data_IF_276845182442
#
_entry.id   IF_276845182442
#
_cell.length_a   1.000
_cell.length_b   1.000
_cell.length_c   1.000
_cell.angle_alpha   90.00
_cell.angle_beta   90.00
_cell.angle_gamma   90.00
#
_symmetry.space_group_name_H-M   'P 1'
#
loop_
_entity.id
_entity.type
_entity.pdbx_description
1 polymer ?
#
# COMPACT_ATOMS: atom_id res chain seq x y z
N UNK A 1 -9.19 2.14 -3.04
CA UNK A 1 -8.42 2.78 -2.56
C UNK A 1 -7.15 2.50 -3.74
N UNK A 2 -7.48 3.38 -4.55
CA UNK A 2 -6.87 3.08 -5.63
C UNK A 2 -5.57 4.57 -6.02
N UNK A 3 -4.11 4.71 -6.10
CA UNK A 3 -3.61 5.20 -6.60
C UNK A 3 -4.53 6.36 -7.55
N UNK A 4 -4.45 7.55 -7.84
CA UNK A 4 -4.94 8.37 -8.64
C UNK A 4 -5.34 8.22 -10.09
N UNK A 5 -4.08 7.42 -10.89
CA UNK A 5 -4.37 6.81 -12.08
C UNK A 5 -4.70 5.82 -12.44
N UNK A 6 -5.07 4.69 -11.47
CA UNK A 6 -5.35 3.34 -11.87
C UNK A 6 -7.25 3.37 -11.96
N UNK A 7 -7.42 4.88 -11.07
CA UNK A 7 -9.22 4.58 -10.55
C UNK A 7 -9.91 4.52 -12.27
N UNK A 8 -9.80 5.24 -13.05
CA UNK A 8 -10.53 5.14 -14.57
C UNK A 8 -10.18 3.65 -15.16
N UNK A 9 -9.07 3.61 -15.18
CA UNK A 9 -8.87 1.94 -15.83
C UNK A 9 -9.54 1.08 -14.94
N UNK A 10 -9.42 0.71 -13.76
CA UNK A 10 -10.55 -0.31 -12.80
C UNK A 10 -12.23 0.04 -12.97
N UNK A 11 -12.59 1.10 -12.80
CA UNK A 11 -13.71 1.49 -13.22
C UNK A 11 -14.46 0.47 -14.36
N UNK A 12 -13.25 1.05 -15.72
CA UNK A 12 -13.42 0.52 -16.96
C UNK A 12 -13.78 -1.38 -16.89
N UNK A 13 -12.69 -1.58 -16.19
CA UNK A 13 -12.48 -3.09 -16.09
C UNK A 13 -13.48 -4.45 -14.80
N UNK A 14 -13.92 -3.24 -14.13
CA UNK A 14 -14.63 -4.04 -12.88
C UNK A 14 -16.37 -3.65 -12.91
N UNK A 15 -16.82 -2.87 -13.43
CA UNK A 15 -17.67 -1.93 -13.01
C UNK A 15 -18.40 -1.80 -11.02
N UNK A 16 -17.26 -1.10 -11.27
CA UNK A 16 -17.56 -0.86 -9.43
C UNK A 16 -17.31 0.93 -9.21
N UNK A 17 -18.84 1.26 -8.61
CA UNK A 17 -18.65 2.90 -8.25
C UNK A 17 -17.35 2.71 -7.03
N UNK A 18 -17.02 3.56 -7.64
CA UNK A 18 -15.21 4.24 -6.82
C UNK A 18 -15.30 5.26 -6.23
N UNK A 19 -15.53 5.73 -4.70
CA UNK A 19 -15.25 7.31 -4.19
C UNK A 19 -13.55 7.40 -3.63
N UNK A 20 -12.92 8.41 -4.47
CA UNK A 20 -11.86 9.03 -4.44
C UNK A 20 -11.96 10.40 -3.00
N UNK A 21 -11.62 9.90 -1.96
CA UNK A 21 -11.59 10.80 -0.48
C UNK A 21 -10.14 10.95 -0.25
N UNK A 22 -9.24 11.69 -1.30
CA UNK A 22 -7.82 12.02 -1.48
C UNK A 22 -7.52 12.17 0.39
N UNK A 23 -8.06 13.05 1.24
CA UNK A 23 -7.63 13.68 2.10
C UNK A 23 -7.52 12.95 3.61
N UNK A 24 -8.80 12.39 3.77
CA UNK A 24 -8.86 11.04 4.61
C UNK A 24 -7.87 9.96 4.35
N UNK A 25 -7.97 9.83 2.77
CA UNK A 25 -6.84 8.55 2.56
C UNK A 25 -5.76 8.40 2.89
N UNK A 26 -5.05 9.55 1.93
CA UNK A 26 -3.30 9.88 2.15
C UNK A 26 -3.18 9.66 3.30
N UNK A 27 -4.14 10.28 4.55
CA UNK A 27 -3.76 10.41 5.82
C UNK A 27 -3.67 9.30 6.22
N UNK A 28 -4.43 7.95 5.43
CA UNK A 28 -4.55 6.82 6.29
C UNK A 28 -3.33 6.00 5.80
N UNK A 29 -2.82 6.17 5.03
CA UNK A 29 -2.03 5.49 3.69
C UNK A 29 -0.38 5.58 4.02
N UNK A 30 -0.61 7.33 4.80
CA UNK A 30 0.94 7.28 5.38
C UNK A 30 0.87 6.59 6.94
N UNK A 31 -0.10 6.63 8.03
CA UNK A 31 -0.38 5.91 8.89
C UNK A 31 0.51 4.76 9.27
N UNK A 32 1.26 4.76 10.37
CA UNK A 32 1.95 4.13 11.06
C UNK A 32 0.97 3.25 12.40
N UNK A 33 0.32 4.29 12.82
CA UNK A 33 -0.44 3.54 13.38
C UNK A 33 -1.64 2.64 13.63
N UNK A 34 -1.64 1.72 14.07
CA UNK A 34 -2.93 0.41 14.16
C UNK A 34 -3.78 1.19 13.73
N UNK A 35 -4.56 1.65 15.19
CA UNK A 35 -6.06 2.12 15.23
C UNK A 35 -6.58 3.21 14.41
N UNK A 36 -5.86 4.06 13.85
CA UNK A 36 -6.23 4.68 12.98
C UNK A 36 -6.01 4.22 11.70
N UNK A 37 -5.04 3.71 10.96
CA UNK A 37 -5.29 2.41 9.54
C UNK A 37 -6.91 1.40 9.77
N UNK A 38 -6.77 0.80 10.94
CA UNK A 38 -8.05 -0.31 11.39
C UNK A 38 -9.22 0.65 11.03
N UNK A 39 -9.33 1.65 11.65
CA UNK A 39 -11.27 2.42 11.78
C UNK A 39 -11.50 3.12 10.47
N UNK A 40 -10.42 3.38 9.52
CA UNK A 40 -10.38 3.93 7.84
C UNK A 40 -10.95 2.68 6.95
N UNK A 41 -9.94 1.83 7.37
CA UNK A 41 -9.92 0.41 7.06
C UNK A 41 -11.06 0.05 6.87
N UNK A 42 -12.17 -0.23 8.61
CA UNK A 42 -13.11 -0.61 8.34
C UNK A 42 -14.80 0.15 8.32
N UNK A 43 -14.37 1.59 8.05
CA UNK A 43 -15.11 2.61 7.45
C UNK A 43 -15.38 2.54 5.89
N UNK A 44 -14.33 2.26 5.07
CA UNK A 44 -13.70 2.29 3.88
C UNK A 44 -13.41 1.03 2.93
N UNK A 45 -13.88 0.51 2.11
CA UNK A 45 -13.66 -0.89 1.33
C UNK A 45 -12.26 -0.11 0.73
N UNK A 46 -11.10 -1.14 0.58
CA UNK A 46 -10.14 -0.79 0.30
C UNK A 46 -9.92 -1.77 -0.38
N UNK A 47 -9.14 -0.64 -2.01
CA UNK A 47 -9.17 -1.52 -3.63
C UNK A 47 -7.53 -1.61 -3.79
N UNK A 48 -6.56 -1.89 -3.89
CA UNK A 48 -5.36 -1.65 -4.47
C UNK A 48 -4.76 -3.01 -5.15
N UNK A 49 -4.33 -2.48 -6.49
CA UNK A 49 -3.68 -3.61 -7.38
C UNK A 49 -3.49 -4.84 -6.60
N UNK A 50 -3.50 -5.69 -7.34
CA UNK A 50 -2.77 -6.75 -6.59
C UNK A 50 -1.31 -7.59 -7.66
N UNK A 51 -0.48 -8.01 -6.83
CA UNK A 51 -0.04 -8.71 -7.21
C UNK A 51 1.02 -8.83 -8.84
N UNK A 52 0.74 -8.06 -9.53
CA UNK A 52 1.13 -7.10 -10.87
C UNK A 52 2.11 -5.67 -10.76
N UNK A 53 2.47 -5.51 -11.87
CA UNK A 53 3.29 -4.15 -12.21
C UNK A 53 2.03 -3.08 -11.65
N UNK A 54 0.77 -2.71 -11.64
CA UNK A 54 0.00 -1.97 -11.16
C UNK A 54 0.37 -1.66 -9.40
N UNK A 55 0.75 -2.83 -8.60
CA UNK A 55 0.90 -2.53 -7.33
C UNK A 55 2.23 -2.29 -6.99
N UNK A 56 3.22 -2.45 -7.71
CA UNK A 56 4.75 -2.28 -7.39
C UNK A 56 4.67 -0.49 -7.89
N UNK A 57 3.73 -0.29 -8.89
CA UNK A 57 3.60 1.34 -9.58
C UNK A 57 2.61 1.99 -8.11
N UNK A 58 1.66 1.61 -7.35
CA UNK A 58 1.50 2.96 -6.11
C UNK A 58 2.40 2.73 -5.33
N UNK A 59 3.25 1.91 -5.27
CA UNK A 59 4.70 1.90 -4.12
C UNK A 59 5.58 2.80 -4.77
N UNK A 60 5.44 3.05 -6.24
CA UNK A 60 6.79 3.35 -6.58
C UNK A 60 6.42 5.21 -6.43
N UNK A 61 5.11 5.58 -6.89
CA UNK A 61 3.95 6.69 -6.42
C UNK A 61 4.35 7.03 -4.87
N UNK A 62 4.34 6.49 -3.93
CA UNK A 62 4.46 6.74 -2.39
C UNK A 62 4.84 8.23 -2.16
N UNK A 63 6.14 8.21 -2.87
CA UNK A 63 6.46 9.72 -2.00
C UNK A 63 5.63 10.68 -2.18
N UNK A 64 5.38 10.82 -3.65
CA UNK A 64 4.39 11.94 -3.96
C UNK A 64 2.35 11.87 -2.92
N UNK A 65 2.51 10.91 -2.84
CA UNK A 65 1.31 10.61 -1.92
C UNK A 65 1.58 11.33 -0.29
N UNK A 66 3.03 10.69 0.38
CA UNK A 66 3.69 12.13 1.52
C UNK A 66 3.84 13.05 1.36
N UNK A 67 3.93 13.89 0.15
CA UNK A 67 4.23 15.48 -0.34
C UNK A 67 2.93 15.52 0.14
N UNK A 68 1.84 15.05 -0.95
CA UNK A 68 0.64 15.49 -0.83
C UNK A 68 0.09 15.70 0.88
N UNK A 69 -0.12 14.28 1.40
CA UNK A 69 -0.16 14.08 2.73
C UNK A 69 0.23 15.49 3.76
N UNK A 70 1.68 15.62 3.35
CA UNK A 70 2.43 16.70 4.28
C UNK A 70 2.08 17.91 4.04
N UNK A 71 1.22 18.42 2.65
CA UNK A 71 1.16 19.66 1.98
C UNK A 71 0.27 20.69 2.78
N UNK A 72 -0.64 20.22 4.20
CA UNK A 72 -1.57 20.93 4.76
C UNK A 72 -1.20 21.30 5.85
N UNK A 73 -1.60 22.41 6.28
CA UNK A 73 -1.01 23.38 7.84
C UNK A 73 -1.46 22.11 9.05
N UNK A 74 -2.49 21.22 9.03
CA UNK A 74 -3.00 19.99 9.81
C UNK A 74 -2.05 18.84 10.26
N UNK A 75 -1.21 18.79 8.99
CA UNK A 75 -0.30 17.82 8.33
C UNK A 75 0.91 17.93 8.55
N UNK A 76 1.58 18.76 8.56
CA UNK A 76 3.12 19.17 8.44
C UNK A 76 4.24 17.77 9.62
N UNK A 77 3.41 17.45 10.23
CA UNK A 77 4.14 16.19 11.18
C UNK A 77 3.83 15.24 10.36
N UNK A 78 3.80 14.75 8.78
CA UNK A 78 3.81 13.96 7.53
C UNK A 78 5.68 14.43 7.37
N UNK A 79 6.35 13.88 6.49
CA UNK A 79 7.88 14.19 6.44
C UNK A 79 8.08 13.33 5.13
N UNK A 80 8.45 13.85 4.15
CA UNK A 80 9.05 12.25 3.07
C UNK A 80 10.36 11.94 3.71
N UNK A 81 11.29 12.52 4.42
CA UNK A 81 12.37 12.05 5.11
C UNK A 81 11.90 10.86 6.10
N UNK A 82 10.95 11.09 6.81
CA UNK A 82 10.94 9.63 7.58
C UNK A 82 10.23 8.38 6.84
N UNK A 83 10.26 8.53 5.85
CA UNK A 83 9.63 7.45 4.66
C UNK A 83 11.30 6.73 3.98
N UNK A 84 12.36 8.01 4.13
CA UNK A 84 14.16 7.40 3.52
C UNK A 84 14.44 7.02 4.63
N UNK A 85 15.69 5.96 4.00
CA UNK A 85 16.67 5.78 4.90
C UNK A 85 17.18 6.38 5.13
N UNK A 86 18.35 6.73 6.21
CA UNK A 86 19.40 7.68 6.66
C UNK A 86 20.08 8.24 5.80
N UNK A 87 20.43 7.89 4.90
CA UNK A 87 20.95 8.39 3.54
C UNK A 87 20.47 9.07 2.66
N UNK A 88 19.31 9.01 2.79
CA UNK A 88 18.16 9.33 1.98
C UNK A 88 17.13 8.90 0.77
N UNK A 89 17.94 7.46 0.57
CA UNK A 89 17.21 6.31 -0.31
C UNK A 89 15.92 5.67 0.16
N UNK A 90 14.79 6.06 -0.99
CA UNK A 90 13.70 5.03 -0.42
C UNK A 90 13.90 3.94 -0.88
N UNK A 91 13.46 2.59 0.19
CA UNK A 91 14.10 1.43 0.18
C UNK A 91 12.96 0.30 0.82
N UNK A 92 11.85 -0.38 -0.08
CA UNK A 92 11.15 -1.42 0.03
C UNK A 92 11.73 -2.44 1.16
N UNK A 93 12.89 -2.81 0.66
CA UNK A 93 13.30 -3.67 1.57
C UNK A 93 13.57 -3.66 2.98
N UNK A 94 14.48 -4.40 3.81
CA UNK A 94 15.26 -4.39 5.00
C UNK A 94 15.98 -3.21 5.42
N UNK A 95 16.28 -2.56 4.70
CA UNK A 95 16.90 -1.45 5.09
C UNK A 95 16.38 0.43 5.00
N UNK A 96 15.03 -0.09 4.56
CA UNK A 96 13.78 1.07 4.51
C UNK A 96 13.52 1.04 6.24
N UNK A 97 13.20 2.62 6.17
CA UNK A 97 12.14 3.09 6.81
C UNK A 97 11.43 2.41 7.72
N UNK A 98 11.89 2.72 9.16
CA UNK A 98 10.40 1.87 10.14
C UNK A 98 9.03 2.38 9.37
N UNK A 99 8.79 3.96 9.23
CA UNK A 99 8.02 4.32 8.86
C UNK A 99 7.04 3.91 7.70
N UNK A 100 8.15 3.51 6.46
CA UNK A 100 7.49 3.14 5.13
C UNK A 100 6.84 1.61 5.49
N UNK A 101 8.40 0.77 5.96
CA UNK A 101 7.45 -0.61 6.64
C UNK A 101 6.32 -0.96 7.26
N UNK A 102 6.06 -0.05 8.23
CA UNK A 102 4.96 0.22 8.74
C UNK A 102 3.66 0.81 8.43
N UNK A 103 3.99 1.60 7.17
CA UNK A 103 2.38 2.01 7.05
C UNK A 103 1.24 1.24 6.40
N UNK A 104 0.28 1.86 6.05
CA UNK A 104 -0.92 0.83 5.48
C UNK A 104 -0.58 0.62 4.00
N UNK A 105 -0.33 2.14 3.52
CA UNK A 105 0.18 1.32 1.55
C UNK A 105 1.74 0.14 1.61
N UNK A 106 2.31 0.73 2.49
CA UNK A 106 3.28 -0.70 2.19
C UNK A 106 2.66 -2.17 2.40
N UNK A 107 1.65 -2.29 3.51
CA UNK A 107 1.10 -3.84 4.31
C UNK A 107 0.24 -3.86 3.19
N UNK A 108 -0.44 -3.24 2.76
CA UNK A 108 -1.28 -3.60 1.04
C UNK A 108 -0.76 -4.07 0.16
N UNK A 109 0.38 -3.10 0.00
CA UNK A 109 0.93 -3.47 -1.34
C UNK A 109 1.87 -4.80 -1.84
N UNK A 110 2.10 -4.85 -0.35
CA UNK A 110 3.08 -6.11 -0.21
C UNK A 110 2.44 -7.32 0.58
N UNK A 111 0.67 -7.34 1.09
CA UNK A 111 -0.21 -8.19 1.53
C UNK A 111 0.52 -9.92 0.81
N UNK A 112 0.58 -10.39 1.65
CA UNK A 112 0.99 -12.00 1.27
C UNK A 112 2.29 -12.20 0.09
N UNK A 113 2.99 -10.96 -0.54
CA UNK A 113 3.58 -11.39 -1.15
C UNK A 113 5.26 -12.26 -0.76
N UNK A 114 5.27 -11.77 0.64
CA UNK A 114 6.26 -12.72 1.38
C UNK A 114 6.46 -14.09 0.96
N UNK A 115 5.12 -14.61 0.90
CA UNK A 115 5.16 -15.96 0.14
C UNK A 115 5.01 -16.78 -1.12
N UNK A 116 5.03 -15.96 -2.12
CA UNK A 116 4.81 -16.09 -3.53
C UNK A 116 6.01 -15.69 -4.28
N UNK A 117 6.47 -16.42 -5.28
CA UNK A 117 7.57 -16.62 -5.57
C UNK A 117 7.43 -16.01 -6.97
N UNK A 118 7.84 -14.65 -7.27
CA UNK A 118 7.46 -13.96 -8.37
C UNK A 118 8.77 -13.47 -9.42
N UNK A 119 9.39 -14.52 -8.93
CA UNK A 119 10.82 -14.41 -9.86
C UNK A 119 11.75 -15.81 -9.55
N UNK A 120 11.98 -16.10 -10.51
CA UNK A 120 12.50 -17.79 -10.70
C UNK A 120 14.05 -17.14 -10.43
N UNK A 121 14.55 -18.43 -9.13
CA UNK A 121 15.72 -17.96 -8.77
C UNK A 121 16.19 -16.73 -7.66
N UNK A 122 15.13 -16.25 -7.26
CA UNK A 122 14.42 -15.43 -6.17
C UNK A 122 14.39 -15.95 -5.23
N UNK A 123 14.25 -15.34 -3.50
CA UNK A 123 13.31 -15.74 -2.52
C UNK A 123 11.90 -15.23 -2.54
N UNK A 124 11.42 -16.07 -2.17
CA UNK A 124 8.98 -15.27 -1.93
C UNK A 124 9.36 -14.03 -1.41
N UNK A 125 8.57 -13.18 -1.95
CA UNK A 125 8.67 -11.72 -1.72
C UNK A 125 9.94 -10.80 -2.05
N UNK A 126 10.00 -11.32 -3.59
CA UNK A 126 10.99 -10.01 -4.52
C UNK A 126 10.20 -9.20 -5.52
N UNK A 127 9.91 -8.02 -4.90
CA UNK A 127 9.78 -6.92 -5.90
C UNK A 127 10.93 -6.86 -6.82
N UNK A 128 10.46 -6.96 -8.15
CA UNK A 128 10.84 -6.89 -9.72
C UNK A 128 11.27 -5.76 -9.95
N UNK A 129 10.44 -4.58 -9.87
CA UNK A 129 10.39 -3.33 -10.00
C UNK A 129 11.23 -2.75 -9.26
N UNK A 130 11.54 -2.56 -8.17
CA UNK A 130 12.49 -2.32 -6.89
C UNK A 130 13.64 -3.02 -6.55
N UNK A 131 13.90 -4.60 -7.62
CA UNK A 131 14.76 -4.97 -7.70
C UNK A 131 15.25 -5.74 -6.48
N UNK A 132 14.27 -5.79 -5.10
CA UNK A 132 14.72 -6.03 -3.61
C UNK A 132 13.90 -6.95 -2.93
N UNK A 133 14.63 -7.38 -2.09
CA UNK A 133 13.59 -8.82 -1.20
C UNK A 133 12.78 -7.64 0.04
N UNK A 134 11.35 -7.83 -0.20
CA UNK A 134 10.48 -6.93 0.67
C UNK A 134 10.88 -7.04 2.52
N UNK A 135 11.27 -5.89 2.79
CA UNK A 135 11.49 -5.87 4.47
C UNK A 135 10.81 -6.16 4.94
N UNK A 136 9.00 -6.30 5.23
CA UNK A 136 8.15 -6.57 6.24
C UNK A 136 7.26 -7.87 5.97
N UNK A 137 6.93 -8.79 6.07
CA UNK A 137 6.18 -9.85 5.21
C UNK A 137 4.94 -9.53 6.38
N UNK A 138 3.90 -9.15 5.91
CA UNK A 138 2.55 -9.14 7.13
C UNK A 138 1.38 -10.42 6.32
N UNK A 139 0.31 -10.40 7.27
CA UNK A 139 -0.63 -11.56 7.19
C UNK A 139 -1.73 -11.20 7.94
N UNK A 140 -2.17 -9.58 8.17
CA UNK A 140 -3.66 -9.44 9.10
C UNK A 140 -4.72 -8.85 8.19
N UNK A 141 -4.23 -9.10 7.08
CA UNK A 141 -6.21 -8.48 6.33
C UNK A 141 -6.44 -9.85 5.83
N UNK A 142 -7.78 -9.62 5.62
CA UNK A 142 -8.51 -10.62 4.71
C UNK A 142 -8.81 -10.28 3.71
N UNK A 143 -8.60 -11.52 2.70
CA UNK A 143 -8.64 -10.79 1.26
C UNK A 143 -10.03 -11.30 0.68
N UNK A 144 -10.45 -10.03 0.13
CA UNK A 144 -12.18 -9.74 0.16
C UNK A 144 -12.63 -10.40 -1.20
N UNK A 145 -12.08 -10.19 -2.10
CA UNK A 145 -12.16 -10.27 -3.80
C UNK A 145 -11.43 -9.71 -4.55
N UNK A 146 -10.72 -10.91 -5.65
CA UNK A 146 -9.47 -10.48 -6.71
C UNK A 146 -10.44 -11.28 -7.96
N UNK A 147 -9.90 -10.28 -8.74
CA UNK A 147 -10.50 -10.38 -10.22
C UNK A 147 -9.95 -11.37 -10.83
N UNK A 148 -10.57 -11.94 -12.74
CA UNK A 148 -10.05 -12.91 -12.81
C UNK A 148 -8.37 -12.99 -13.35
N UNK A 149 -7.84 -12.19 -13.86
CA UNK A 149 -6.60 -11.61 -13.76
C UNK A 149 -5.86 -11.15 -12.80
N UNK A 150 -6.11 -11.14 -11.73
CA UNK A 150 -5.41 -10.43 -10.74
C UNK A 150 -4.85 -9.37 -10.60
N UNK A 151 -5.53 -8.42 -11.25
CA UNK A 151 -5.80 -6.69 -11.37
C UNK A 151 -5.89 -6.25 -10.42
N UNK A 152 -6.94 -6.51 -9.60
CA UNK A 152 -7.59 -6.04 -8.61
C UNK A 152 -7.90 -6.74 -7.43
N UNK A 153 -7.34 -6.21 -6.11
CA UNK A 153 -7.22 -6.93 -5.29
C UNK A 153 -8.19 -6.26 -4.70
N UNK A 154 -9.81 -6.30 -3.85
CA UNK A 154 -10.16 -5.50 -2.26
C UNK A 154 -9.99 -6.61 -1.31
N UNK A 155 -9.59 -5.71 -0.23
CA UNK A 155 -9.29 -6.11 1.01
C UNK A 155 -10.12 -5.43 2.65
N UNK A 156 -10.67 -6.97 2.96
CA UNK A 156 -11.14 -6.17 4.05
C UNK A 156 -10.90 -6.69 5.35
N UNK A 157 -10.73 -5.56 6.42
CA UNK A 157 -10.03 -5.81 7.91
C UNK A 157 -10.94 -6.64 8.58
N UNK A 158 -10.57 -7.81 9.24
CA UNK A 158 -10.34 -9.10 10.04
C UNK A 158 -11.48 -7.85 11.28
N UNK A 159 -12.76 -8.67 11.71
CA UNK A 159 -12.93 -8.49 12.94
C UNK A 159 -11.48 -8.45 14.30
N UNK A 160 -11.63 -7.59 14.79
CA UNK A 160 -10.65 -7.75 16.26
C UNK A 160 -10.85 -8.82 16.90
N UNK A 161 -10.07 -9.16 17.35
CA UNK A 161 -10.34 -11.33 17.88
C UNK A 161 -10.56 -10.12 19.56
N UNK A 162 -11.97 -10.97 20.03
CA UNK A 162 -12.39 -10.68 21.28
C UNK A 162 -11.54 -10.73 22.68
#
# INVERSE_FOLDING_TARGET
ILCWDHSYQIIAKVNWTIFVDNNTLVQAMVSTEFRKRYEIMRKHEVIVGDFTEYCYDDINEFLWVVQIGGSTNTRKYIKENDYCTPVGEFCVGHKGSPALLNCLMYKMCYYHSGQVYTKVNHSSGFDHVGNAEIGNKFYVLEKAYITEHWLVRKDKVKDLDN
#
